data_IF_006066432962
#
_entry.id   IF_006066432962
#
_cell.length_a   1.000
_cell.length_b   1.000
_cell.length_c   1.000
_cell.angle_alpha   90.00
_cell.angle_beta   90.00
_cell.angle_gamma   90.00
#
_symmetry.space_group_name_H-M   'P 1'
#
loop_
_entity.id
_entity.type
_entity.pdbx_description
1 polymer ?
#
# COMPACT_ATOMS: atom_id res chain seq x y z
N UNK A 1 -4.94 9.27 -33.44
CA UNK A 1 -5.94 10.20 -32.49
C UNK A 1 -5.74 10.27 -30.52
N UNK A 2 -4.81 11.40 -30.63
CA UNK A 2 -4.14 11.56 -29.23
C UNK A 2 -5.58 11.83 -28.15
N UNK A 3 -6.38 11.08 -27.31
CA UNK A 3 -7.85 11.14 -26.85
C UNK A 3 -7.42 12.33 -25.58
N UNK A 4 -8.35 13.41 -25.75
CA UNK A 4 -8.09 14.78 -25.15
C UNK A 4 -8.64 14.42 -23.77
N UNK A 5 -8.55 12.87 -22.93
CA UNK A 5 -8.57 13.26 -21.58
C UNK A 5 -7.34 12.99 -20.75
N UNK A 6 -7.62 13.76 -19.83
CA UNK A 6 -6.34 13.78 -18.78
C UNK A 6 -6.29 11.94 -17.75
N UNK A 7 -4.82 11.79 -18.38
CA UNK A 7 -4.84 10.60 -17.54
C UNK A 7 -5.29 10.40 -16.09
N UNK A 8 -5.43 11.32 -15.15
CA UNK A 8 -5.77 11.83 -14.27
C UNK A 8 -6.95 11.50 -13.83
N UNK A 9 -8.09 11.77 -15.43
CA UNK A 9 -9.53 11.57 -15.47
C UNK A 9 -10.02 10.24 -14.99
N UNK A 10 -8.85 9.69 -16.34
CA UNK A 10 -9.05 8.00 -16.51
C UNK A 10 -8.92 7.30 -15.31
N UNK A 11 -7.79 7.90 -14.74
CA UNK A 11 -7.53 6.96 -13.58
C UNK A 11 -8.63 6.86 -12.40
N UNK A 12 -9.04 8.12 -12.49
CA UNK A 12 -10.88 8.46 -10.90
C UNK A 12 -11.85 7.63 -12.02
N UNK A 13 -12.16 8.20 -13.14
CA UNK A 13 -13.16 6.74 -13.86
C UNK A 13 -13.13 5.33 -13.47
N UNK A 14 -11.38 4.99 -13.51
CA UNK A 14 -11.35 3.69 -12.89
C UNK A 14 -11.61 3.13 -11.82
N UNK A 15 -11.41 4.32 -10.75
CA UNK A 15 -11.57 4.60 -9.40
C UNK A 15 -12.68 3.64 -9.06
N UNK A 16 -13.65 4.68 -9.35
CA UNK A 16 -15.31 4.77 -9.28
C UNK A 16 -16.16 3.97 -10.09
N UNK A 17 -15.49 3.84 -10.86
CA UNK A 17 -16.31 2.35 -12.43
C UNK A 17 -17.41 1.67 -11.47
N UNK A 18 -16.97 1.01 -10.68
CA UNK A 18 -17.59 -0.01 -9.82
C UNK A 18 -18.82 0.37 -9.09
N UNK A 19 -18.61 1.96 -8.37
CA UNK A 19 -19.96 2.48 -7.81
C UNK A 19 -20.57 3.02 -8.72
N UNK A 20 -20.44 3.71 -9.59
CA UNK A 20 -21.16 4.23 -11.39
C UNK A 20 -21.86 3.06 -11.48
N UNK A 21 -21.32 1.97 -11.56
CA UNK A 21 -21.97 0.87 -12.39
C UNK A 21 -23.38 0.01 -11.30
N UNK A 22 -22.60 0.47 -9.65
CA UNK A 22 -23.90 -0.15 -9.28
C UNK A 22 -24.79 1.22 -8.90
N UNK A 23 -24.68 2.68 -8.95
CA UNK A 23 -25.55 3.39 -9.11
C UNK A 23 -26.54 3.28 -10.10
N UNK A 24 -25.97 3.02 -11.67
CA UNK A 24 -26.60 2.94 -12.88
C UNK A 24 -27.38 1.66 -12.55
N UNK A 25 -27.53 0.63 -12.18
CA UNK A 25 -27.89 -0.64 -11.80
C UNK A 25 -29.17 -0.15 -10.89
N UNK A 26 -29.10 0.46 -9.41
CA UNK A 26 -29.97 1.19 -8.61
C UNK A 26 -31.46 2.42 -9.52
N UNK A 27 -30.66 3.13 -10.17
CA UNK A 27 -31.71 3.73 -11.14
C UNK A 27 -32.60 3.21 -12.31
N UNK A 28 -32.04 1.75 -13.19
CA UNK A 28 -32.66 1.14 -13.56
C UNK A 28 -33.77 0.65 -13.34
N UNK A 29 -33.52 0.01 -11.41
CA UNK A 29 -34.50 -0.43 -10.78
C UNK A 29 -35.68 0.69 -10.17
N UNK A 30 -35.44 1.77 -9.78
CA UNK A 30 -36.10 2.90 -10.03
C UNK A 30 -37.43 3.16 -10.81
N UNK A 31 -36.49 2.91 -12.22
CA UNK A 31 -37.26 3.39 -13.56
C UNK A 31 -38.36 1.92 -13.79
N UNK A 32 -37.60 0.90 -13.40
CA UNK A 32 -38.42 -0.15 -13.79
C UNK A 32 -39.80 -0.31 -12.77
N UNK A 33 -39.50 0.12 -11.38
CA UNK A 33 -40.68 0.27 -10.64
C UNK A 33 -41.66 1.18 -10.95
N UNK A 34 -41.29 2.50 -11.29
CA UNK A 34 -42.06 3.17 -11.70
C UNK A 34 -42.92 2.99 -13.11
N UNK A 35 -43.49 2.27 -13.50
CA UNK A 35 -43.93 1.71 -15.25
C UNK A 35 -44.70 0.90 -14.40
N UNK A 36 -45.17 0.34 -12.97
CA UNK A 36 -46.11 0.07 -12.29
C UNK A 36 -46.48 -1.46 -12.62
N UNK A 37 -47.64 -1.93 -12.07
CA UNK A 37 -47.70 -3.31 -11.73
C UNK A 37 -47.34 -4.27 -10.74
N UNK A 38 -47.34 -5.29 -10.15
CA UNK A 38 -46.99 -5.98 -8.92
C UNK A 38 -45.82 -6.57 -9.44
N UNK A 39 -45.54 -7.18 -11.09
CA UNK A 39 -44.36 -8.11 -11.73
C UNK A 39 -43.10 -6.86 -11.91
N UNK A 40 -43.50 -5.97 -12.25
CA UNK A 40 -42.38 -4.27 -12.74
C UNK A 40 -41.92 -4.35 -11.12
N UNK A 41 -43.01 -4.21 -10.20
CA UNK A 41 -42.52 -3.77 -8.65
C UNK A 41 -40.85 -4.58 -8.41
N UNK A 42 -41.43 -5.97 -8.35
CA UNK A 42 -40.99 -6.98 -7.53
C UNK A 42 -39.48 -6.97 -8.09
N UNK A 43 -39.49 -6.72 -9.36
CA UNK A 43 -38.42 -6.81 -10.44
C UNK A 43 -37.31 -5.87 -10.17
N UNK A 44 -37.98 -4.46 -9.91
CA UNK A 44 -37.55 -3.18 -9.75
C UNK A 44 -36.83 -3.65 -8.09
N UNK A 45 -37.75 -3.69 -7.46
CA UNK A 45 -37.45 -4.01 -5.74
C UNK A 45 -35.84 -4.56 -5.93
N UNK A 46 -35.78 -6.07 -6.51
CA UNK A 46 -34.79 -6.71 -6.59
C UNK A 46 -33.28 -6.37 -7.26
N UNK A 47 -33.91 -5.54 -8.15
CA UNK A 47 -32.70 -4.69 -9.25
C UNK A 47 -31.79 -3.72 -8.08
N UNK A 48 -32.86 -3.28 -7.08
CA UNK A 48 -32.00 -2.05 -6.42
C UNK A 48 -31.48 -2.80 -5.13
N UNK A 49 -32.00 -3.51 -4.96
CA UNK A 49 -31.30 -4.60 -3.62
C UNK A 49 -29.79 -5.06 -4.15
N UNK A 50 -29.61 -5.71 -5.41
CA UNK A 50 -28.57 -6.14 -5.99
C UNK A 50 -27.53 -4.89 -5.88
N UNK A 51 -28.32 -3.77 -6.77
CA UNK A 51 -27.20 -2.75 -7.17
C UNK A 51 -26.74 -1.84 -5.79
N UNK A 52 -27.13 -1.84 -4.66
CA UNK A 52 -27.30 -1.38 -3.36
C UNK A 52 -26.13 -2.14 -2.75
N UNK A 53 -26.10 -3.56 -2.90
CA UNK A 53 -25.46 -4.91 -2.39
C UNK A 53 -23.66 -4.69 -3.04
N UNK A 54 -23.94 -4.82 -4.23
CA UNK A 54 -23.17 -3.96 -5.30
C UNK A 54 -22.10 -2.99 -4.81
N UNK A 55 -23.00 -1.57 -4.65
CA UNK A 55 -22.41 -0.63 -4.51
C UNK A 55 -21.73 -0.41 -2.96
N UNK A 56 -22.25 -1.26 -2.09
CA UNK A 56 -22.15 -1.20 -1.24
C UNK A 56 -20.51 -2.06 -0.42
N UNK A 57 -20.33 -3.25 -1.32
CA UNK A 57 -19.18 -3.88 -1.24
C UNK A 57 -18.42 -2.93 -2.04
N UNK A 58 -18.43 -2.11 -3.58
CA UNK A 58 -17.75 -1.61 -4.02
C UNK A 58 -17.16 -0.36 -2.93
N UNK A 59 -17.99 0.15 -2.14
CA UNK A 59 -17.37 1.08 -1.52
C UNK A 59 -16.54 0.86 -0.27
N UNK A 60 -16.96 -0.19 0.23
CA UNK A 60 -16.16 -1.04 1.61
C UNK A 60 -14.68 -1.16 0.63
N UNK A 61 -14.46 -1.95 -0.50
CA UNK A 61 -13.16 -1.71 -1.23
C UNK A 61 -12.91 -0.62 -1.53
N UNK A 62 -13.54 0.32 -1.17
CA UNK A 62 -12.79 1.97 -1.91
C UNK A 62 -11.86 2.40 -0.76
N UNK A 63 -13.04 2.33 0.61
CA UNK A 63 -12.66 2.44 2.20
C UNK A 63 -11.14 1.63 1.99
N UNK A 64 -11.09 0.36 1.99
CA UNK A 64 -10.11 -0.41 2.89
C UNK A 64 -8.47 -0.18 1.97
N UNK A 65 -8.69 0.37 1.07
CA UNK A 65 -7.43 0.67 -0.33
C UNK A 65 -7.10 1.94 0.57
N UNK A 66 -8.08 2.81 1.40
CA UNK A 66 -7.21 3.64 1.98
C UNK A 66 -6.46 4.22 3.69
N UNK A 67 -7.29 2.85 4.29
CA UNK A 67 -6.46 2.64 5.57
C UNK A 67 -4.71 2.28 6.17
N UNK A 68 -4.06 2.12 4.56
CA UNK A 68 -3.03 1.99 4.91
C UNK A 68 -2.09 2.71 3.76
N UNK A 69 -1.62 4.51 4.15
CA UNK A 69 -1.65 5.15 2.89
C UNK A 69 -0.28 5.28 2.05
N UNK A 70 0.31 3.76 2.00
CA UNK A 70 1.13 3.24 1.00
C UNK A 70 0.94 1.77 0.77
N UNK A 71 1.28 1.52 -0.72
CA UNK A 71 0.92 0.27 -1.40
C UNK A 71 1.86 -0.90 -0.41
N UNK A 72 1.13 -1.89 0.01
CA UNK A 72 1.85 -3.11 0.06
C UNK A 72 1.48 -3.35 1.99
N UNK A 73 2.35 -4.98 1.90
CA UNK A 73 2.34 -5.59 3.65
C UNK A 73 3.32 -5.99 4.19
N UNK A 74 4.02 -5.60 5.05
CA UNK A 74 5.01 -6.24 5.73
C UNK A 74 4.92 -7.50 6.44
N UNK A 75 5.48 -8.62 6.09
CA UNK A 75 5.04 -9.80 7.43
C UNK A 75 6.75 -10.08 7.36
N UNK A 76 7.67 -9.74 9.05
CA UNK A 76 8.16 -10.42 9.35
C UNK A 76 8.19 -11.68 10.45
N UNK A 77 9.07 -12.62 9.93
CA UNK A 77 9.39 -13.89 10.75
C UNK A 77 10.82 -14.01 11.51
N UNK A 78 11.02 -14.63 12.35
CA UNK A 78 12.60 -14.32 12.85
C UNK A 78 13.67 -14.86 12.07
N UNK A 79 13.54 -15.30 11.32
CA UNK A 79 14.87 -14.95 10.32
C UNK A 79 14.95 -13.67 8.58
N UNK A 80 13.73 -13.34 8.52
CA UNK A 80 13.38 -12.82 7.05
C UNK A 80 11.73 -11.82 7.49
N UNK A 81 12.45 -10.66 7.11
CA UNK A 81 11.51 -9.67 5.98
C UNK A 81 10.78 -10.14 4.98
N UNK A 82 9.48 -9.98 5.07
CA UNK A 82 8.99 -10.02 3.86
C UNK A 82 7.89 -8.53 3.34
N UNK A 83 8.05 -8.48 2.11
CA UNK A 83 7.49 -6.90 1.84
C UNK A 83 6.55 -7.27 0.68
N UNK A 84 5.23 -7.83 0.97
CA UNK A 84 4.37 -7.76 -0.33
C UNK A 84 3.48 -6.68 -1.29
N UNK A 85 3.63 -6.51 -2.00
CA UNK A 85 3.95 -5.19 -2.89
C UNK A 85 3.19 -5.68 -4.31
N UNK A 86 2.50 -5.09 -4.98
CA UNK A 86 1.69 -5.36 -6.37
C UNK A 86 2.80 -5.38 -7.88
N UNK A 87 3.57 -3.99 -7.00
CA UNK A 87 4.71 -4.32 -7.79
C UNK A 87 6.51 -3.93 -6.94
N UNK A 88 7.30 -4.21 -7.07
CA UNK A 88 8.66 -3.98 -6.46
C UNK A 88 8.80 -4.74 -4.62
N UNK A 89 7.79 -5.46 -4.44
CA UNK A 89 7.81 -6.69 -3.36
C UNK A 89 9.12 -7.61 -3.29
N UNK A 90 9.61 -8.02 -2.22
CA UNK A 90 10.30 -8.79 -2.54
C UNK A 90 10.67 -9.31 -0.63
N UNK A 91 11.78 -9.71 -0.68
CA UNK A 91 12.29 -10.95 0.70
C UNK A 91 13.56 -9.83 1.54
N UNK A 92 13.75 -10.10 2.67
CA UNK A 92 15.43 -9.76 2.93
C UNK A 92 15.51 -10.82 3.82
N UNK A 93 16.57 -11.40 4.11
CA UNK A 93 16.74 -12.47 5.56
C UNK A 93 17.59 -11.79 6.29
N UNK A 94 17.27 -11.48 7.38
CA UNK A 94 18.04 -10.96 8.61
C UNK A 94 19.64 -10.64 8.29
N UNK A 95 19.84 -12.49 7.87
CA UNK A 95 21.27 -12.66 7.98
C UNK A 95 22.22 -12.33 6.66
N UNK A 96 21.60 -11.26 5.95
CA UNK A 96 22.29 -10.79 4.54
C UNK A 96 21.78 -9.23 4.50
N UNK A 97 21.07 -8.92 5.27
CA UNK A 97 21.02 -7.13 5.82
C UNK A 97 22.41 -7.14 5.79
N UNK A 98 23.09 -5.54 4.87
CA UNK A 98 24.30 -4.96 5.00
C UNK A 98 24.09 -3.76 5.27
N UNK A 99 22.70 -3.36 5.23
CA UNK A 99 22.59 -1.69 5.69
C UNK A 99 21.26 -1.92 5.33
N UNK A 100 20.84 -0.57 6.29
CA UNK A 100 19.37 -0.43 6.57
C UNK A 100 19.30 1.33 6.78
N UNK A 101 18.49 2.08 5.90
CA UNK A 101 18.85 3.46 5.53
C UNK A 101 17.16 3.76 5.66
N UNK A 102 17.14 5.02 6.00
CA UNK A 102 15.61 5.69 5.51
C UNK A 102 16.00 6.98 4.27
N UNK A 103 14.82 6.85 3.84
CA UNK A 103 14.75 7.89 2.44
C UNK A 103 13.47 7.89 1.89
N UNK A 104 13.65 8.80 1.09
CA UNK A 104 11.97 9.38 0.74
C UNK A 104 11.92 9.14 -0.69
N UNK A 105 10.57 8.35 -1.34
CA UNK A 105 10.21 8.41 -2.23
C UNK A 105 9.28 9.60 -2.80
N UNK A 106 9.80 9.65 -4.70
CA UNK A 106 9.33 10.86 -4.88
C UNK A 106 7.54 10.93 -4.58
N UNK A 107 7.74 12.15 -4.19
CA UNK A 107 6.40 12.92 -3.31
C UNK A 107 6.81 13.10 -1.77
N UNK A 108 8.10 12.85 -1.69
CA UNK A 108 7.81 12.75 0.37
C UNK A 108 7.83 11.87 1.05
N UNK A 109 7.19 10.75 0.67
CA UNK A 109 6.70 9.94 1.21
C UNK A 109 8.11 8.90 1.97
N UNK A 110 8.09 8.75 3.49
CA UNK A 110 9.03 7.70 3.86
C UNK A 110 9.46 6.64 3.55
N UNK A 111 10.46 6.10 3.32
CA UNK A 111 10.64 4.55 3.16
C UNK A 111 11.72 3.58 3.59
N UNK A 112 12.01 2.79 3.94
CA UNK A 112 12.75 2.25 4.57
C UNK A 112 13.51 1.78 3.50
N UNK A 113 15.39 1.55 3.50
CA UNK A 113 16.14 1.00 2.31
C UNK A 113 16.93 0.00 3.00
N UNK A 114 16.46 -1.22 2.78
CA UNK A 114 16.82 -2.47 3.68
C UNK A 114 17.99 -3.06 2.37
N UNK A 115 19.28 -2.82 2.29
CA UNK A 115 20.07 -3.24 1.04
C UNK A 115 20.57 -4.88 1.97
N UNK A 116 21.32 -5.63 0.86
CA UNK A 116 21.46 -7.21 1.04
C UNK A 116 22.08 -7.42 0.22
N UNK A 117 22.82 -8.36 0.81
CA UNK A 117 23.99 -9.70 -0.05
C UNK A 117 23.52 -9.97 -1.17
N UNK A 118 23.53 -10.16 -2.31
CA UNK A 118 23.11 -10.78 -3.61
C UNK A 118 21.88 -10.73 -4.48
N UNK A 119 21.17 -9.54 -3.52
CA UNK A 119 19.53 -9.19 -4.19
C UNK A 119 20.00 -7.93 -4.26
N UNK A 120 18.93 -6.99 -4.96
CA UNK A 120 18.78 -5.64 -4.60
C UNK A 120 18.31 -5.27 -3.24
N UNK A 121 18.30 -3.81 -3.21
CA UNK A 121 17.55 -3.33 -2.23
C UNK A 121 16.15 -2.64 -1.88
N UNK A 122 15.87 -3.54 -0.86
CA UNK A 122 14.40 -3.71 -0.65
C UNK A 122 13.27 -2.33 -0.20
N UNK A 123 12.87 -1.86 -0.81
CA UNK A 123 12.14 -0.25 -0.23
C UNK A 123 10.48 -0.51 0.11
N UNK A 124 10.73 -0.38 1.11
CA UNK A 124 9.06 -0.19 2.07
C UNK A 124 8.98 0.61 2.74
N UNK A 125 7.99 1.35 2.06
CA UNK A 125 7.25 2.42 2.74
C UNK A 125 6.83 2.18 4.28
N UNK A 126 7.40 3.47 5.08
CA UNK A 126 7.25 3.58 6.31
C UNK A 126 5.54 3.07 6.80
N UNK A 127 4.95 3.75 6.07
CA UNK A 127 3.27 3.98 6.14
C UNK A 127 2.75 2.64 5.25
N UNK A 128 3.78 1.41 5.54
CA UNK A 128 2.89 0.04 4.71
C UNK A 128 2.10 -0.67 5.60
N UNK A 129 1.34 -1.69 5.42
CA UNK A 129 0.41 -2.23 6.83
C UNK A 129 1.37 -3.61 7.04
N UNK A 130 1.59 -3.42 8.38
CA UNK A 130 2.65 -4.01 9.41
C UNK A 130 4.03 -3.98 9.31
N UNK A 131 4.09 -2.30 9.10
CA UNK A 131 5.79 -1.85 8.84
C UNK A 131 5.97 -1.63 10.44
N UNK A 132 5.38 -1.69 11.51
CA UNK A 132 5.44 -1.70 12.77
C UNK A 132 6.33 -2.82 13.24
N UNK A 133 6.43 -3.68 12.61
CA UNK A 133 7.20 -4.96 13.02
C UNK A 133 8.05 -4.69 12.51
N UNK A 134 8.84 -3.97 11.49
CA UNK A 134 9.81 -3.68 11.40
C UNK A 134 11.01 -3.31 12.36
N UNK A 135 10.38 -2.36 13.37
CA UNK A 135 11.31 -1.96 14.44
C UNK A 135 11.95 -2.93 15.34
N UNK A 136 11.26 -3.86 15.70
CA UNK A 136 11.66 -4.67 16.43
C UNK A 136 12.90 -6.02 15.45
N UNK A 137 12.60 -6.04 13.81
CA UNK A 137 12.76 -6.94 13.17
C UNK A 137 15.00 -5.75 13.20
N UNK A 138 14.60 -4.46 13.09
CA UNK A 138 16.08 -3.73 13.38
C UNK A 138 16.72 -3.53 14.26
N UNK A 139 15.82 -3.80 15.45
CA UNK A 139 16.87 -3.72 16.89
C UNK A 139 16.83 -5.05 17.15
N UNK A 140 17.03 -5.87 16.47
CA UNK A 140 17.24 -7.28 16.62
C UNK A 140 18.50 -7.25 15.77
N UNK A 141 19.46 -6.33 15.49
CA UNK A 141 20.47 -6.49 14.52
C UNK A 141 21.57 -5.92 15.43
N UNK A 142 22.89 -6.82 15.14
CA UNK A 142 24.30 -6.85 16.09
C UNK A 142 24.57 -5.01 15.55
N UNK A 143 24.75 -4.60 17.02
CA UNK A 143 24.56 -3.16 17.08
C UNK A 143 24.36 -2.09 16.66
N UNK A 144 22.79 -2.54 16.29
CA UNK A 144 21.44 -1.79 16.03
C UNK A 144 20.98 -0.55 17.67
N UNK A 145 21.19 0.52 17.20
CA UNK A 145 20.72 1.73 17.92
C UNK A 145 19.15 2.16 18.12
N UNK A 146 18.27 1.31 18.78
CA UNK A 146 17.18 1.79 18.84
C UNK A 146 16.58 3.20 18.54
N UNK A 147 16.93 4.45 19.37
CA UNK A 147 17.17 5.61 19.05
C UNK A 147 17.38 6.28 17.63
N UNK A 148 18.53 5.96 17.11
CA UNK A 148 18.77 6.00 15.63
C UNK A 148 17.68 5.51 14.36
N UNK A 149 16.97 4.73 14.80
CA UNK A 149 15.76 4.31 14.09
C UNK A 149 14.55 5.39 14.20
N UNK A 150 13.97 6.02 15.28
CA UNK A 150 13.35 6.99 16.10
C UNK A 150 13.87 8.19 15.35
N UNK A 151 15.02 8.43 15.80
CA UNK A 151 15.57 10.00 15.10
C UNK A 151 15.40 10.24 13.60
N UNK A 152 15.81 9.11 12.48
CA UNK A 152 15.60 8.45 11.57
C UNK A 152 13.95 9.05 11.31
N UNK A 153 13.09 8.56 11.86
CA UNK A 153 11.45 8.68 11.44
C UNK A 153 11.18 10.41 11.73
N UNK A 154 11.85 10.96 12.75
CA UNK A 154 11.50 12.41 12.56
C UNK A 154 11.44 13.36 11.52
N UNK A 155 12.61 12.50 10.80
CA UNK A 155 13.47 13.56 9.34
C UNK A 155 12.43 14.11 8.46
N UNK A 156 12.97 15.48 7.86
CA UNK A 156 11.84 15.60 6.51
C UNK A 156 12.80 15.26 5.55
N UNK A 157 11.63 15.04 4.36
CA UNK A 157 12.20 15.08 2.75
C UNK A 157 13.53 15.97 2.88
N UNK A 158 13.35 17.22 3.18
CA UNK A 158 14.26 18.36 2.80
C UNK A 158 15.83 17.77 3.08
N UNK A 159 15.75 17.13 4.47
CA UNK A 159 17.32 16.29 5.07
C UNK A 159 17.56 15.73 4.95
N UNK A 160 17.39 14.45 3.60
CA UNK A 160 17.94 13.86 2.57
C UNK A 160 17.72 12.87 2.83
N UNK A 161 18.38 11.29 2.63
CA UNK A 161 18.41 10.28 3.21
C UNK A 161 19.74 9.92 3.85
N UNK A 162 19.51 9.12 5.54
CA UNK A 162 20.13 8.60 6.46
C UNK A 162 20.09 7.38 6.66
N UNK A 163 21.27 7.16 6.55
CA UNK A 163 21.89 5.35 6.82
C UNK A 163 22.03 5.19 8.25
N UNK A 164 20.92 4.61 9.21
CA UNK A 164 20.79 4.32 10.20
C UNK A 164 21.38 3.11 10.63
N UNK A 165 21.74 2.03 10.12
CA UNK A 165 22.54 0.85 10.34
C UNK A 165 23.23 0.46 9.27
N UNK A 166 24.63 -0.42 9.59
CA UNK A 166 25.53 -0.68 8.75
C UNK A 166 25.88 -1.95 9.63
N UNK A 167 26.09 -3.36 8.67
CA UNK A 167 26.88 -4.46 9.03
C UNK A 167 28.35 -3.67 9.31
N UNK A 168 29.01 -3.86 10.34
CA UNK A 168 30.62 -3.41 10.53
C UNK A 168 31.10 -4.42 9.61
N UNK A 169 31.73 -4.48 8.43
CA UNK A 169 32.52 -5.51 7.81
C UNK A 169 33.68 -5.42 8.74
N UNK A 170 34.19 -6.05 8.88
CA UNK A 170 35.47 -5.98 9.68
C UNK A 170 36.59 -5.90 8.54
N UNK A 171 37.72 -4.96 9.45
CA UNK A 171 38.78 -4.72 7.66
C UNK A 171 39.58 -6.02 7.98
N UNK A 172 39.08 -6.62 6.84
CA UNK A 172 40.60 -7.10 6.29
C UNK A 172 41.44 -7.13 6.77
N UNK A 173 42.46 -7.19 7.59
CA UNK A 173 43.93 -6.83 7.83
C UNK A 173 44.74 -7.72 7.11
N UNK A 174 45.22 -7.46 5.93
CA UNK A 174 45.96 -7.86 4.70
C UNK A 174 47.52 -6.97 5.01
#
# INVERSE_FOLDING_TARGET
MPGLIRPELRAALARWREVLIGLGVVLAGLWLFGLGGLFFQAAGALSCALGLALGLVALRRLRFRRDGSAPGAVEVTEGQITYLAARGGGFAARSEITAVALGFAPGGQAQWRISQTGAPPLAIPVAALGAEALFDAFVALPGAQPSRFLAALDRNPADGPVIVWQRNAAPALT
#
